data_IF_053171971070
#
_entry.id   IF_053171971070
#
_cell.length_a   1.000
_cell.length_b   1.000
_cell.length_c   1.000
_cell.angle_alpha   90.00
_cell.angle_beta   90.00
_cell.angle_gamma   90.00
#
_symmetry.space_group_name_H-M   'P 1'
#
loop_
_entity.id
_entity.type
_entity.pdbx_description
1 polymer ?
#
# COMPACT_ATOMS: atom_id res chain seq x y z
N UNK A 1 6.30 1.92 43.61
CA UNK A 1 6.65 2.05 42.33
C UNK A 1 7.26 3.28 42.76
N UNK A 2 8.58 3.65 42.10
CA UNK A 2 9.52 4.76 42.43
C UNK A 2 9.81 5.33 41.95
N UNK A 3 9.30 6.54 42.38
CA UNK A 3 8.91 8.24 41.63
C UNK A 3 10.16 8.61 40.16
N UNK A 4 11.17 7.62 40.28
CA UNK A 4 12.01 7.66 39.44
C UNK A 4 11.08 6.95 38.02
N UNK A 5 10.88 5.52 38.13
CA UNK A 5 10.20 5.03 36.94
C UNK A 5 8.90 5.96 36.78
N UNK A 6 7.94 6.34 37.26
CA UNK A 6 6.93 7.69 36.80
C UNK A 6 7.40 8.62 36.57
N UNK A 7 8.52 9.84 36.83
CA UNK A 7 8.76 10.68 35.88
C UNK A 7 9.36 9.78 34.25
N UNK A 8 10.04 8.76 34.02
CA UNK A 8 10.59 8.26 32.93
C UNK A 8 9.23 8.18 31.83
N UNK A 9 8.27 7.06 32.31
CA UNK A 9 7.16 6.78 31.79
C UNK A 9 6.25 7.86 31.72
N UNK A 10 6.64 9.15 32.30
CA UNK A 10 5.79 10.46 31.71
C UNK A 10 6.29 10.99 30.20
N UNK A 11 7.69 10.84 30.52
CA UNK A 11 8.51 11.75 29.63
C UNK A 11 8.75 11.52 27.77
N UNK A 12 8.89 9.80 28.14
CA UNK A 12 8.51 8.70 27.24
C UNK A 12 6.99 8.83 26.41
N UNK A 13 6.04 9.26 27.55
CA UNK A 13 4.66 8.75 26.93
C UNK A 13 4.28 10.21 26.47
N UNK A 14 4.99 11.66 26.65
CA UNK A 14 4.69 13.25 26.05
C UNK A 14 5.61 12.89 25.06
N UNK A 15 6.62 12.20 24.76
CA UNK A 15 7.72 11.92 23.69
C UNK A 15 6.72 11.48 22.39
N UNK A 16 6.11 10.25 22.51
CA UNK A 16 5.70 9.54 21.70
C UNK A 16 4.04 9.58 21.55
N UNK A 17 3.26 10.45 22.36
CA UNK A 17 2.27 11.21 22.01
C UNK A 17 2.06 12.26 20.94
N UNK A 18 0.98 11.85 19.95
CA UNK A 18 1.15 12.45 18.57
C UNK A 18 0.31 11.95 17.69
N UNK A 19 0.20 12.26 16.75
CA UNK A 19 -0.36 11.71 15.42
C UNK A 19 0.52 10.44 14.80
N UNK A 20 0.14 9.68 14.16
CA UNK A 20 1.00 8.47 13.66
C UNK A 20 2.16 8.99 12.89
N UNK A 21 3.14 8.79 12.78
CA UNK A 21 4.23 9.40 11.98
C UNK A 21 4.83 10.65 12.60
N UNK A 22 4.20 11.76 13.40
CA UNK A 22 4.33 12.94 14.08
C UNK A 22 4.26 13.19 15.65
N UNK A 23 5.43 12.67 16.40
CA UNK A 23 5.68 12.59 17.46
C UNK A 23 5.91 14.00 18.25
N UNK A 24 6.32 14.19 19.07
CA UNK A 24 6.68 15.72 19.75
C UNK A 24 8.50 15.27 19.58
N UNK A 25 9.08 15.57 18.77
CA UNK A 25 10.31 15.77 18.36
C UNK A 25 11.56 16.39 19.53
N UNK A 26 10.71 17.28 19.48
CA UNK A 26 11.73 18.17 20.66
C UNK A 26 11.73 17.51 22.01
N UNK A 27 10.39 16.80 22.21
CA UNK A 27 10.27 15.63 23.43
C UNK A 27 11.24 14.53 23.50
N UNK A 28 11.80 14.06 22.21
CA UNK A 28 12.34 12.61 21.64
C UNK A 28 13.94 13.16 21.96
N UNK A 29 14.34 14.43 21.24
CA UNK A 29 15.91 14.65 21.64
C UNK A 29 16.02 15.39 23.12
N UNK A 30 15.10 15.38 23.68
CA UNK A 30 15.26 15.91 25.66
C UNK A 30 15.14 14.56 25.93
N UNK A 31 14.56 13.50 25.58
CA UNK A 31 15.10 12.14 26.37
C UNK A 31 16.41 11.86 25.73
N UNK A 32 16.89 11.72 24.58
CA UNK A 32 17.91 11.21 24.21
C UNK A 32 18.89 12.03 24.49
N UNK A 33 19.31 13.06 24.74
CA UNK A 33 20.20 14.05 25.67
C UNK A 33 20.13 13.64 27.47
N UNK A 34 18.87 13.41 27.92
CA UNK A 34 18.71 13.08 29.31
C UNK A 34 19.16 11.45 29.88
N UNK A 35 18.77 10.50 28.64
CA UNK A 35 19.15 8.94 28.42
C UNK A 35 20.68 9.22 28.69
N UNK A 36 21.77 9.91 27.99
CA UNK A 36 22.84 9.64 27.56
C UNK A 36 23.62 10.63 28.73
N UNK A 37 22.87 11.90 29.67
CA UNK A 37 23.38 12.69 30.77
C UNK A 37 23.07 11.30 31.76
N UNK A 38 22.86 10.80 31.79
CA UNK A 38 21.98 9.57 33.04
C UNK A 38 22.42 8.10 32.11
N UNK A 39 23.54 7.38 31.65
CA UNK A 39 23.56 5.97 31.15
C UNK A 39 22.71 4.90 32.04
N UNK A 40 23.11 5.03 33.78
CA UNK A 40 22.55 3.73 34.54
C UNK A 40 20.32 4.16 34.32
N UNK A 41 19.89 4.92 33.90
CA UNK A 41 19.02 5.08 33.36
C UNK A 41 18.27 4.60 32.26
N UNK A 42 18.95 4.17 31.14
CA UNK A 42 18.79 3.96 29.50
C UNK A 42 18.05 1.38 30.02
N UNK A 43 18.83 0.99 30.96
CA UNK A 43 17.72 -0.31 31.62
C UNK A 43 16.55 0.50 31.61
N UNK A 44 16.19 1.21 32.29
CA UNK A 44 14.49 0.97 33.03
C UNK A 44 13.54 2.01 31.79
N UNK A 45 14.60 2.85 31.23
CA UNK A 45 14.28 3.17 29.88
C UNK A 45 13.45 2.57 29.19
N UNK A 46 14.92 1.28 29.00
CA UNK A 46 13.96 0.45 27.57
C UNK A 46 13.24 -0.61 27.92
N UNK A 47 13.01 -0.74 29.18
CA UNK A 47 11.88 -1.63 29.59
C UNK A 47 10.62 -1.06 29.58
N UNK A 48 10.14 0.62 29.85
CA UNK A 48 9.14 1.25 29.49
C UNK A 48 8.89 1.27 28.42
N UNK A 49 9.68 1.60 27.43
CA UNK A 49 9.26 1.67 25.78
C UNK A 49 9.00 0.36 25.30
N UNK A 50 9.87 -0.87 25.76
CA UNK A 50 9.64 -2.30 24.98
C UNK A 50 7.56 -2.14 26.09
N UNK A 51 7.58 -2.02 26.92
CA UNK A 51 5.78 -1.62 27.59
C UNK A 51 5.11 -0.94 26.58
N UNK A 52 5.46 0.00 25.86
CA UNK A 52 4.83 0.78 25.08
C UNK A 52 4.85 0.24 23.67
N UNK A 53 5.94 -0.27 23.32
CA UNK A 53 5.88 -1.00 22.40
C UNK A 53 4.93 -2.46 22.30
N UNK A 54 4.45 -2.66 23.07
CA UNK A 54 4.11 -4.18 23.43
C UNK A 54 2.10 -4.13 23.29
N UNK A 55 2.25 -2.57 24.46
CA UNK A 55 0.67 -2.99 25.11
C UNK A 55 -0.09 -1.22 23.93
N UNK A 56 0.64 -0.47 23.52
CA UNK A 56 0.13 0.52 22.68
C UNK A 56 -0.76 0.49 21.54
N UNK A 57 -1.85 1.42 21.29
CA UNK A 57 -1.95 1.23 19.51
C UNK A 57 -0.69 1.45 18.52
N UNK A 58 -1.15 0.92 17.04
CA UNK A 58 -0.09 1.00 16.37
C UNK A 58 0.39 2.44 15.92
N UNK A 59 -0.28 3.02 16.29
CA UNK A 59 0.23 4.54 15.97
C UNK A 59 1.09 5.09 17.21
N UNK A 60 0.75 5.16 18.24
CA UNK A 60 1.90 5.07 19.14
C UNK A 60 3.31 3.98 19.28
N UNK A 61 3.11 3.09 18.86
CA UNK A 61 4.18 2.22 18.80
C UNK A 61 4.72 2.59 17.74
N UNK A 62 4.21 3.04 16.24
CA UNK A 62 4.98 3.71 15.06
C UNK A 62 5.69 4.72 15.86
N UNK A 63 4.88 5.78 16.80
CA UNK A 63 5.74 6.63 17.06
C UNK A 63 7.00 6.42 18.26
N UNK A 64 7.12 5.20 18.73
CA UNK A 64 7.88 4.32 20.02
C UNK A 64 9.07 4.39 19.08
N UNK A 65 8.84 3.45 17.62
CA UNK A 65 9.91 3.22 17.08
C UNK A 65 10.93 4.40 16.52
N UNK A 66 10.07 5.67 16.18
CA UNK A 66 11.05 6.53 15.91
C UNK A 66 11.47 7.25 17.04
N UNK A 67 11.40 7.53 18.24
CA UNK A 67 12.23 7.55 19.50
C UNK A 67 13.89 6.26 19.86
N UNK A 68 12.89 5.21 19.19
CA UNK A 68 14.29 4.12 18.89
C UNK A 68 15.56 4.50 17.86
N UNK A 69 14.13 5.00 17.51
CA UNK A 69 15.35 5.32 15.95
C UNK A 69 16.36 6.70 16.29
N UNK A 70 15.87 7.52 17.05
CA UNK A 70 16.49 8.56 17.02
C UNK A 70 17.44 8.29 18.21
N UNK A 71 17.28 7.36 19.23
CA UNK A 71 18.38 6.87 20.23
C UNK A 71 19.51 6.18 19.81
N UNK A 72 19.19 5.44 18.35
CA UNK A 72 20.45 4.88 17.99
C UNK A 72 21.22 5.98 16.92
N UNK A 73 20.67 6.87 16.30
CA UNK A 73 21.00 7.81 15.09
C UNK A 73 21.93 8.72 15.96
N UNK A 74 21.50 9.24 17.29
CA UNK A 74 22.04 10.05 17.66
C UNK A 74 22.67 9.88 19.23
N UNK A 75 22.93 8.54 19.55
CA UNK A 75 23.41 8.08 20.85
C UNK A 75 24.91 8.17 20.54
N UNK A 76 25.91 7.99 21.97
CA UNK A 76 27.00 7.61 21.77
C UNK A 76 27.26 6.36 22.05
N UNK A 77 29.11 6.00 21.87
CA UNK A 77 28.88 4.86 22.06
C UNK A 77 28.77 3.87 23.47
N UNK A 78 28.70 4.65 24.64
CA UNK A 78 28.13 3.80 25.79
C UNK A 78 26.65 3.81 25.83
N UNK A 79 26.08 5.01 25.03
CA UNK A 79 24.60 4.33 25.35
C UNK A 79 24.13 3.48 24.06
N UNK A 80 24.52 3.53 23.39
CA UNK A 80 24.18 2.25 21.93
C UNK A 80 24.83 1.07 22.19
N UNK A 81 25.94 0.76 22.79
CA UNK A 81 26.23 0.02 23.34
C UNK A 81 24.99 -1.23 24.28
N UNK A 82 24.53 -0.13 25.58
CA UNK A 82 23.37 -0.25 26.06
C UNK A 82 21.93 -0.52 25.27
N UNK A 83 21.99 -0.04 24.50
CA UNK A 83 20.49 -0.52 23.39
C UNK A 83 20.79 -1.55 22.61
N UNK A 84 21.61 -2.55 22.84
CA UNK A 84 21.90 -3.48 21.98
C UNK A 84 21.48 -5.04 22.84
N UNK A 85 20.50 -4.85 23.63
CA UNK A 85 20.17 -5.85 24.55
C UNK A 85 18.63 -6.41 23.72
N UNK A 86 18.75 -8.12 24.48
CA UNK A 86 17.99 -9.18 23.90
C UNK A 86 16.80 -8.47 24.11
N UNK A 87 16.42 -7.93 25.31
CA UNK A 87 15.11 -7.54 25.54
C UNK A 87 14.61 -6.52 24.16
N UNK A 88 15.25 -5.29 24.14
CA UNK A 88 14.81 -5.05 22.86
C UNK A 88 15.02 -5.47 21.44
N UNK A 89 15.51 -6.39 21.20
CA UNK A 89 15.67 -7.23 19.63
C UNK A 89 14.38 -8.26 19.85
N UNK A 90 14.44 -8.86 20.51
CA UNK A 90 13.33 -10.14 21.52
C UNK A 90 11.77 -8.92 20.92
N UNK A 91 11.19 -8.07 21.32
CA UNK A 91 10.06 -7.28 20.96
C UNK A 91 9.88 -6.61 19.78
N UNK A 92 11.35 -6.01 19.20
CA UNK A 92 10.75 -5.62 18.25
C UNK A 92 11.03 -6.88 16.78
N UNK A 93 11.12 -8.14 17.13
CA UNK A 93 10.87 -8.98 16.48
C UNK A 93 9.32 -9.88 16.83
N UNK A 94 8.50 -9.55 17.68
CA UNK A 94 7.52 -9.61 18.81
C UNK A 94 6.13 -9.73 17.30
N UNK A 95 5.22 -10.67 17.09
CA UNK A 95 4.24 -10.51 16.54
C UNK A 95 3.36 -9.34 16.23
N UNK A 96 2.93 -8.70 17.04
CA UNK A 96 2.64 -7.24 17.09
C UNK A 96 3.17 -5.87 17.29
N UNK A 97 4.36 -6.48 16.43
CA UNK A 97 5.47 -5.28 15.69
C UNK A 97 5.75 -6.13 13.94
N UNK A 98 5.78 -7.54 14.14
CA UNK A 98 6.30 -7.90 13.01
C UNK A 98 5.00 -8.33 11.85
N UNK A 99 3.97 -8.85 12.24
CA UNK A 99 2.22 -8.91 11.63
C UNK A 99 2.22 -7.69 10.92
N UNK A 100 2.50 -6.39 12.09
CA UNK A 100 1.96 -4.89 11.18
C UNK A 100 2.69 -4.55 10.12
N UNK A 101 2.26 -4.21 8.95
CA UNK A 101 3.11 -3.90 7.53
C UNK A 101 4.09 -2.57 8.30
N UNK A 102 3.25 -1.53 8.43
CA UNK A 102 3.73 -0.52 8.93
C UNK A 102 5.10 -0.40 9.67
N UNK A 103 4.81 -0.88 10.67
CA UNK A 103 5.89 -1.05 11.86
C UNK A 103 7.30 -2.03 11.03
N UNK A 104 6.70 -3.06 11.01
CA UNK A 104 7.35 -4.17 10.30
C UNK A 104 8.62 -3.66 9.21
N UNK A 105 7.99 -2.99 8.28
CA UNK A 105 8.86 -1.47 7.44
C UNK A 105 9.60 -0.74 7.84
N UNK A 106 9.06 0.16 8.76
CA UNK A 106 9.66 1.57 9.27
C UNK A 106 10.81 0.61 10.61
N UNK A 107 11.20 -0.86 10.81
CA UNK A 107 11.80 -1.83 11.36
C UNK A 107 13.12 -1.94 10.29
N UNK A 108 12.62 -2.68 9.27
CA UNK A 108 13.09 -3.50 8.08
C UNK A 108 13.85 -2.21 7.49
N UNK A 109 13.51 -0.73 7.50
CA UNK A 109 14.37 0.06 6.88
C UNK A 109 15.29 1.10 7.55
N UNK A 110 15.29 0.94 8.93
CA UNK A 110 16.23 1.54 9.85
C UNK A 110 17.09 0.72 10.76
N UNK A 111 17.01 -0.99 10.54
CA UNK A 111 18.04 -1.62 11.26
C UNK A 111 18.91 -1.75 11.22
N UNK A 112 19.17 -1.58 9.88
CA UNK A 112 20.82 -1.66 8.85
C UNK A 112 21.22 -0.40 9.40
N UNK A 113 20.60 1.07 9.49
CA UNK A 113 21.43 2.64 9.65
C UNK A 113 22.06 2.37 11.38
N UNK A 114 20.72 1.31 12.06
CA UNK A 114 20.97 1.02 13.72
C UNK A 114 22.06 0.52 13.97
N UNK A 115 22.47 -0.71 12.98
CA UNK A 115 23.67 -1.49 13.29
C UNK A 115 24.99 -0.58 12.54
N UNK A 116 25.20 -0.07 11.47
CA UNK A 116 25.91 0.70 11.19
C UNK A 116 26.22 1.90 11.98
N UNK A 117 24.87 2.49 13.06
CA UNK A 117 25.53 3.40 13.88
C UNK A 117 26.66 2.62 14.75
N UNK A 118 26.10 1.75 15.62
CA UNK A 118 27.12 0.83 16.57
C UNK A 118 28.37 0.34 15.94
N UNK A 119 28.41 0.05 14.69
CA UNK A 119 29.64 -0.19 13.90
C UNK A 119 30.66 0.89 13.93
N UNK A 120 30.20 2.10 13.32
CA UNK A 120 30.91 3.34 13.30
C UNK A 120 31.65 3.82 14.64
N UNK A 121 30.63 3.64 15.74
CA UNK A 121 31.18 3.38 17.26
C UNK A 121 32.25 2.48 17.85
N UNK A 122 32.62 1.78 16.94
CA UNK A 122 33.20 0.52 17.80
C UNK A 122 32.22 -0.11 18.79
N UNK A 123 31.22 -0.73 18.62
CA UNK A 123 30.36 -1.20 19.72
C UNK A 123 29.83 -1.89 19.32
N UNK A 124 29.70 -2.62 18.11
CA UNK A 124 28.46 -3.39 17.87
C UNK A 124 28.86 -4.80 18.66
N UNK A 125 27.69 -5.01 18.89
CA UNK A 125 27.57 -6.43 18.87
C UNK A 125 26.81 -7.59 18.10
N UNK A 126 28.12 -8.92 17.96
CA UNK A 126 27.62 -10.00 16.94
C UNK A 126 26.20 -10.50 17.14
N UNK A 127 25.52 -10.34 18.08
CA UNK A 127 23.91 -11.12 18.44
C UNK A 127 23.13 -10.09 17.70
N UNK A 128 23.37 -8.48 17.57
CA UNK A 128 22.77 -7.85 16.91
C UNK A 128 22.55 -7.45 15.43
N UNK A 129 24.03 -7.49 15.08
CA UNK A 129 24.20 -8.12 13.90
C UNK A 129 23.49 -8.95 13.58
N UNK A 130 23.71 -9.95 13.94
CA UNK A 130 22.91 -11.31 13.47
C UNK A 130 21.04 -11.14 13.29
N UNK A 131 20.86 -10.24 14.36
CA UNK A 131 18.96 -10.35 14.48
C UNK A 131 19.27 -9.17 13.59
N UNK A 132 19.73 -8.38 12.71
CA UNK A 132 19.34 -7.07 11.67
C UNK A 132 19.33 -8.10 10.49
N UNK A 133 20.59 -9.24 10.37
CA UNK A 133 20.33 -9.70 9.32
C UNK A 133 18.96 -11.13 9.24
N UNK A 134 18.90 -11.24 10.17
CA UNK A 134 17.28 -12.09 10.23
C UNK A 134 16.08 -11.46 10.07
N UNK A 135 16.18 -9.86 10.82
CA UNK A 135 14.88 -9.51 10.58
C UNK A 135 14.46 -8.83 9.52
N UNK A 136 15.53 -8.60 8.47
CA UNK A 136 16.19 -7.81 7.08
C UNK A 136 15.56 -8.94 5.90
N UNK A 137 15.64 -9.89 6.19
CA UNK A 137 15.40 -11.06 5.33
C UNK A 137 13.89 -10.66 4.58
N UNK A 138 12.85 -10.12 5.15
CA UNK A 138 11.58 -9.65 4.36
C UNK A 138 11.38 -8.55 4.75
N UNK A 139 10.55 -7.81 3.93
CA UNK A 139 9.67 -6.36 4.41
C UNK A 139 8.43 -6.74 3.50
N UNK A 140 7.69 -6.18 4.06
CA UNK A 140 5.92 -5.64 3.94
C UNK A 140 6.27 -4.65 2.65
N UNK A 141 5.58 -5.14 1.35
CA UNK A 141 5.50 -4.05 -0.09
C UNK A 141 3.99 -3.76 0.25
N UNK A 142 3.82 -2.35 0.89
CA UNK A 142 2.70 -1.70 1.26
C UNK A 142 2.03 -1.05 0.13
N UNK A 143 2.61 -0.90 -1.01
CA UNK A 143 1.84 -0.57 -2.75
C UNK A 143 1.82 -1.41 -3.38
N UNK A 144 0.76 -2.00 -4.43
CA UNK A 144 1.23 -2.75 -5.54
C UNK A 144 2.04 -2.19 -6.13
N UNK A 145 3.16 -2.94 -6.33
CA UNK A 145 3.51 -2.31 -7.74
C UNK A 145 3.52 -2.85 -9.06
N UNK A 146 3.43 -1.54 -10.45
CA UNK A 146 2.78 -1.99 -11.84
C UNK A 146 3.47 -3.58 -11.94
N UNK A 147 4.59 -3.83 -11.81
CA UNK A 147 5.17 -5.30 -11.79
C UNK A 147 4.04 -5.97 -11.38
N UNK A 148 3.81 -6.11 -10.20
CA UNK A 148 3.16 -7.27 -9.10
C UNK A 148 1.59 -7.37 -9.37
N UNK A 149 0.82 -6.02 -10.19
CA UNK A 149 -0.03 -5.76 -10.71
C UNK A 149 -0.50 -6.22 -11.56
N UNK A 150 0.32 -6.14 -12.59
CA UNK A 150 0.74 -6.61 -13.73
C UNK A 150 0.49 -8.47 -13.50
N UNK A 151 1.14 -8.83 -12.74
CA UNK A 151 1.62 -10.22 -12.54
C UNK A 151 -0.16 -10.55 -11.97
N UNK A 152 -0.73 -10.10 -10.96
CA UNK A 152 -1.78 -10.17 -11.01
C UNK A 152 -3.01 -10.69 -11.66
N UNK A 153 -3.26 -9.61 -12.17
CA UNK A 153 -3.58 -9.28 -13.22
C UNK A 153 -3.51 -10.45 -14.32
N UNK A 154 -2.11 -11.15 -15.02
CA UNK A 154 -2.01 -12.63 -15.72
C UNK A 154 -2.52 -13.35 -14.93
N UNK A 155 -2.37 -13.45 -14.04
CA UNK A 155 -2.82 -14.81 -12.97
C UNK A 155 -4.10 -15.26 -12.67
N UNK A 156 -5.01 -14.12 -12.52
CA UNK A 156 -6.23 -13.65 -12.45
C UNK A 156 -7.35 -13.95 -13.62
N UNK A 157 -6.32 -13.58 -14.93
CA UNK A 157 -6.84 -14.17 -16.33
C UNK A 157 -6.58 -15.69 -16.57
N UNK A 158 -5.40 -15.97 -16.10
CA UNK A 158 -5.01 -17.57 -16.42
C UNK A 158 -6.18 -18.59 -15.23
N UNK A 159 -6.80 -17.94 -14.46
CA UNK A 159 -7.67 -18.78 -13.66
C UNK A 159 -8.95 -18.46 -14.14
N UNK A 160 -9.40 -17.30 -14.64
CA UNK A 160 -10.28 -16.91 -15.50
C UNK A 160 -10.55 -18.12 -16.76
N UNK A 161 -9.76 -18.12 -17.45
CA UNK A 161 -9.28 -19.26 -18.62
C UNK A 161 -9.81 -20.79 -18.36
N UNK A 162 -9.42 -20.87 -17.00
CA UNK A 162 -9.45 -22.49 -16.00
C UNK A 162 -10.86 -22.88 -16.12
N UNK A 163 -11.37 -21.42 -15.72
CA UNK A 163 -12.56 -21.61 -15.15
C UNK A 163 -13.71 -21.57 -16.11
N UNK A 164 -13.80 -21.09 -17.10
CA UNK A 164 -14.02 -20.83 -18.06
C UNK A 164 -14.09 -22.11 -19.18
N UNK A 165 -13.05 -22.97 -19.20
CA UNK A 165 -12.76 -24.09 -19.72
C UNK A 165 -13.68 -25.56 -19.06
N UNK A 166 -13.59 -25.03 -17.74
CA UNK A 166 -14.37 -26.08 -16.93
C UNK A 166 -16.00 -25.49 -16.88
N UNK A 167 -16.12 -24.60 -17.54
CA UNK A 167 -17.93 -24.08 -17.52
C UNK A 167 -18.12 -24.78 -18.78
N UNK A 168 -17.59 -24.68 -19.74
CA UNK A 168 -17.51 -25.10 -21.14
C UNK A 168 -17.75 -26.74 -21.20
N UNK A 169 -17.08 -27.22 -20.59
CA UNK A 169 -16.68 -28.70 -20.67
C UNK A 169 -18.23 -29.60 -19.55
N UNK A 170 -18.60 -28.49 -18.36
CA UNK A 170 -19.47 -28.96 -18.01
C UNK A 170 -21.14 -28.80 -18.68
N UNK A 171 -20.97 -27.61 -18.96
CA UNK A 171 -22.14 -27.67 -20.20
C UNK A 171 -22.07 -28.82 -21.48
N UNK A 172 -21.04 -28.72 -22.05
CA UNK A 172 -21.41 -30.01 -23.43
C UNK A 172 -21.49 -30.99 -22.62
N UNK A 173 -20.56 -31.34 -21.78
CA UNK A 173 -21.11 -33.11 -20.83
C UNK A 173 -22.21 -33.11 -20.41
N UNK A 174 -23.10 -32.30 -19.84
CA UNK A 174 -24.76 -32.28 -19.80
C UNK A 174 -24.95 -32.20 -21.04
N UNK A 175 -25.43 -31.79 -22.02
CA UNK A 175 -25.84 -31.08 -23.54
C UNK A 175 -25.79 -32.50 -24.26
N UNK A 176 -24.42 -33.21 -23.98
CA UNK A 176 -24.29 -34.22 -24.59
C UNK A 176 -25.03 -35.77 -23.95
N UNK A 177 -25.80 -35.44 -23.01
CA UNK A 177 -26.19 -36.42 -22.12
C UNK A 177 -25.26 -37.20 -21.28
N UNK A 178 -23.91 -36.53 -21.35
CA UNK A 178 -22.76 -37.34 -20.65
C UNK A 178 -22.76 -37.56 -18.86
N UNK A 179 -21.78 -38.42 -18.78
CA UNK A 179 -21.86 -38.47 -17.23
C UNK A 179 -21.02 -37.70 -16.20
N UNK A 180 -21.69 -37.20 -15.31
CA UNK A 180 -20.58 -35.79 -14.23
C UNK A 180 -19.13 -36.63 -13.76
N UNK A 181 -18.84 -37.90 -13.84
CA UNK A 181 -17.45 -38.27 -13.60
C UNK A 181 -16.84 -38.71 -14.70
N UNK A 182 -17.43 -37.24 -15.80
CA UNK A 182 -16.33 -37.34 -17.16
C UNK A 182 -14.80 -37.46 -16.19
N UNK A 183 -14.04 -38.18 -16.92
CA UNK A 183 -12.18 -37.62 -17.01
C UNK A 183 -11.94 -36.47 -16.76
N UNK A 184 -12.17 -35.49 -17.69
CA UNK A 184 -11.63 -34.21 -17.87
C UNK A 184 -12.53 -33.30 -16.94
N UNK A 185 -13.76 -33.52 -16.41
CA UNK A 185 -14.25 -32.76 -15.47
C UNK A 185 -13.57 -32.96 -14.09
N UNK A 186 -13.27 -34.21 -13.72
CA UNK A 186 -12.77 -34.30 -12.66
C UNK A 186 -11.43 -34.04 -12.37
N UNK A 187 -10.45 -34.07 -13.40
CA UNK A 187 -9.24 -33.45 -13.75
C UNK A 187 -9.31 -31.94 -13.27
N UNK A 188 -10.52 -31.00 -14.19
CA UNK A 188 -10.11 -29.71 -14.05
C UNK A 188 -11.14 -28.95 -12.86
N UNK A 189 -12.17 -29.97 -12.16
CA UNK A 189 -12.34 -29.78 -10.92
C UNK A 189 -11.65 -29.29 -9.84
N UNK A 190 -10.28 -30.33 -10.02
CA UNK A 190 -9.43 -29.75 -8.27
C UNK A 190 -8.56 -28.75 -8.56
N UNK A 191 -8.69 -27.85 -9.63
CA UNK A 191 -7.96 -26.85 -9.71
C UNK A 191 -9.43 -25.50 -9.49
N UNK A 192 -10.33 -26.05 -9.96
CA UNK A 192 -11.31 -24.72 -9.62
C UNK A 192 -11.72 -24.88 -8.09
N UNK A 193 -11.43 -25.67 -7.21
CA UNK A 193 -11.50 -26.03 -5.74
C UNK A 193 -10.13 -24.65 -5.53
N UNK A 194 -9.16 -25.43 -6.04
CA UNK A 194 -8.20 -24.48 -5.12
C UNK A 194 -8.19 -23.14 -5.80
N UNK A 195 -8.66 -22.81 -7.07
CA UNK A 195 -8.94 -21.26 -7.32
C UNK A 195 -9.77 -21.06 -6.53
N UNK A 196 -11.00 -21.42 -6.09
CA UNK A 196 -11.97 -20.90 -5.23
C UNK A 196 -11.45 -20.49 -3.64
N UNK A 197 -10.58 -21.53 -3.30
CA UNK A 197 -9.90 -21.62 -2.14
C UNK A 197 -8.90 -20.08 -2.07
N UNK A 198 -7.78 -20.08 -3.26
CA UNK A 198 -7.05 -18.89 -2.75
C UNK A 198 -7.39 -17.91 -3.22
N UNK A 199 -8.81 -17.39 -3.76
CA UNK A 199 -8.90 -16.56 -4.18
C UNK A 199 -10.49 -15.55 -2.96
N UNK A 200 -10.51 -16.38 -2.46
CA UNK A 200 -11.29 -16.28 -1.07
C UNK A 200 -10.44 -15.66 -0.08
N UNK A 201 -9.15 -16.25 -0.09
CA UNK A 201 -7.58 -15.75 0.58
C UNK A 201 -7.39 -14.26 0.16
N UNK A 202 -7.11 -14.05 -1.49
CA UNK A 202 -6.66 -13.13 -1.68
C UNK A 202 -7.80 -11.83 -1.42
N UNK A 203 -8.82 -12.08 -1.94
CA UNK A 203 -9.59 -11.29 -1.97
C UNK A 203 -9.93 -10.02 -0.64
N UNK A 204 -9.52 -10.70 0.85
CA UNK A 204 -9.28 -10.39 2.03
C UNK A 204 -8.13 -9.72 2.24
N UNK A 205 -6.56 -9.94 1.38
CA UNK A 205 -5.20 -8.79 1.44
C UNK A 205 -5.30 -7.60 0.22
N UNK A 206 -5.89 -7.99 -0.88
CA UNK A 206 -6.36 -6.96 -1.80
C UNK A 206 -6.73 -5.50 -1.01
N UNK A 207 -5.59 -4.59 -1.31
CA UNK A 207 -6.24 -3.17 -1.03
C UNK A 207 -6.61 -2.56 -2.10
N UNK A 208 -5.81 -3.26 -3.43
CA UNK A 208 -6.59 -2.29 -4.80
C UNK A 208 -7.33 -2.74 -5.24
N UNK A 209 -8.54 -1.35 -5.36
CA UNK A 209 -9.93 -1.81 -5.19
C UNK A 209 -10.09 -2.69 -6.82
N UNK A 210 -9.31 -2.50 -7.97
CA UNK A 210 -9.64 -3.18 -9.36
C UNK A 210 -9.42 -4.51 -8.97
N UNK A 211 -7.72 -4.63 -8.50
CA UNK A 211 -7.97 -5.62 -8.62
C UNK A 211 -8.38 -6.88 -7.46
N UNK A 212 -9.50 -6.28 -6.34
CA UNK A 212 -9.78 -6.91 -5.44
C UNK A 212 -11.37 -7.16 -5.96
N UNK A 213 -11.98 -5.89 -6.80
CA UNK A 213 -13.19 -6.53 -7.39
C UNK A 213 -12.91 -7.77 -8.52
N UNK A 214 -11.52 -7.42 -9.55
CA UNK A 214 -11.54 -8.87 -9.94
C UNK A 214 -11.69 -10.53 -9.59
N UNK A 215 -10.57 -10.16 -8.29
CA UNK A 215 -10.57 -11.12 -7.93
C UNK A 215 -11.75 -12.25 -7.30
N UNK A 216 -13.10 -10.90 -6.39
CA UNK A 216 -14.13 -11.42 -6.03
C UNK A 216 -15.12 -11.81 -7.35
N UNK A 217 -14.83 -10.82 -8.36
CA UNK A 217 -15.74 -11.89 -9.46
C UNK A 217 -15.09 -13.31 -9.84
N UNK A 218 -13.70 -13.64 -9.65
CA UNK A 218 -13.33 -14.98 -10.28
C UNK A 218 -13.62 -15.66 -9.05
N UNK A 219 -13.84 -15.56 -7.65
CA UNK A 219 -13.82 -15.71 -6.36
C UNK A 219 -15.64 -16.71 -6.80
N UNK A 220 -16.49 -15.93 -6.94
CA UNK A 220 -18.20 -16.15 -7.50
C UNK A 220 -17.94 -16.92 -8.22
N UNK A 221 -17.38 -16.65 -9.59
CA UNK A 221 -17.33 -17.91 -10.46
C UNK A 221 -17.12 -19.04 -10.32
N UNK A 222 -15.73 -19.32 -9.37
CA UNK A 222 -15.56 -20.48 -8.75
C UNK A 222 -16.39 -21.12 -8.57
N UNK A 223 -17.15 -20.64 -7.33
CA UNK A 223 -18.24 -20.58 -6.29
C UNK A 223 -19.08 -21.05 -7.34
N UNK A 224 -19.66 -20.27 -8.28
CA UNK A 224 -20.96 -21.08 -8.90
C UNK A 224 -20.41 -22.21 -9.39
N UNK A 225 -19.09 -22.49 -10.34
CA UNK A 225 -18.81 -23.70 -10.82
C UNK A 225 -18.96 -25.03 -10.26
N UNK A 226 -18.53 -25.05 -8.95
CA UNK A 226 -18.65 -25.52 -8.09
C UNK A 226 -20.12 -25.90 -7.91
N UNK A 227 -20.77 -25.63 -7.40
CA UNK A 227 -22.28 -25.58 -6.58
C UNK A 227 -23.10 -26.52 -8.57
N UNK A 228 -22.74 -26.04 -9.30
CA UNK A 228 -23.34 -26.50 -10.14
C UNK A 228 -22.71 -27.31 -10.61
N UNK A 229 -21.44 -28.00 -10.91
CA UNK A 229 -21.02 -29.09 -10.82
C UNK A 229 -21.37 -30.33 -9.49
N UNK A 230 -21.90 -29.67 -8.59
CA UNK A 230 -22.01 -30.93 -7.71
C UNK A 230 -23.37 -31.15 -7.65
N UNK A 231 -24.47 -29.97 -8.45
CA UNK A 231 -25.93 -30.34 -8.82
C UNK A 231 -26.39 -30.98 -9.83
N UNK A 232 -25.32 -31.37 -10.98
CA UNK A 232 -24.89 -31.86 -12.08
C UNK A 232 -25.32 -33.40 -11.31
N UNK A 233 -24.26 -33.84 -10.44
CA UNK A 233 -23.54 -34.93 -10.26
C UNK A 233 -24.44 -35.37 -9.23
N UNK A 234 -25.75 -34.56 -8.40
CA UNK A 234 -26.33 -35.34 -7.33
C UNK A 234 -28.02 -35.28 -8.23
N UNK A 235 -28.40 -34.64 -8.97
CA UNK A 235 -29.36 -34.20 -9.94
C UNK A 235 -29.64 -34.46 -11.19
N UNK A 236 -28.30 -34.86 -12.09
CA UNK A 236 -28.25 -34.98 -13.21
C UNK A 236 -29.00 -34.02 -14.35
N UNK A 237 -28.92 -32.38 -13.63
CA UNK A 237 -28.97 -31.32 -14.06
C UNK A 237 -28.59 -30.57 -13.29
N UNK A 238 -28.68 -29.03 -13.76
CA UNK A 238 -28.25 -27.91 -13.06
C UNK A 238 -28.15 -26.75 -13.94
N UNK A 239 -27.95 -25.15 -13.32
CA UNK A 239 -28.67 -24.03 -13.76
C UNK A 239 -27.39 -23.26 -14.90
N UNK A 240 -27.66 -24.26 -16.04
CA UNK A 240 -26.55 -23.76 -17.42
C UNK A 240 -27.21 -21.91 -17.62
N UNK A 241 -27.97 -21.21 -17.45
CA UNK A 241 -28.00 -20.07 -17.48
C UNK A 241 -27.27 -19.45 -16.36
N UNK A 242 -27.27 -19.71 -14.87
CA UNK A 242 -26.36 -18.90 -14.06
C UNK A 242 -25.09 -19.12 -14.23
N UNK A 243 -24.84 -20.20 -14.51
CA UNK A 243 -23.28 -20.64 -15.18
C UNK A 243 -22.99 -19.38 -16.06
N UNK A 244 -23.39 -19.62 -17.15
CA UNK A 244 -22.82 -18.70 -18.62
C UNK A 244 -22.74 -17.30 -17.91
N UNK A 245 -24.60 -16.68 -17.13
CA UNK A 245 -24.14 -15.40 -16.68
C UNK A 245 -22.73 -14.68 -15.71
N UNK A 246 -22.40 -15.95 -14.65
CA UNK A 246 -21.31 -15.60 -14.21
C UNK A 246 -19.86 -15.56 -14.92
N UNK A 247 -20.22 -16.60 -15.78
CA UNK A 247 -18.98 -16.48 -17.03
C UNK A 247 -18.34 -15.21 -17.73
N UNK A 248 -19.87 -14.77 -18.44
CA UNK A 248 -20.33 -13.48 -18.98
C UNK A 248 -19.57 -12.52 -17.88
N UNK A 249 -19.68 -12.26 -16.56
CA UNK A 249 -19.58 -10.89 -15.67
C UNK A 249 -17.94 -11.23 -15.56
N UNK A 250 -16.99 -12.21 -15.45
CA UNK A 250 -15.87 -12.15 -15.65
C UNK A 250 -15.05 -11.62 -17.11
N UNK A 251 -15.70 -12.24 -18.11
CA UNK A 251 -15.24 -11.79 -18.91
C UNK A 251 -15.51 -10.45 -19.41
N UNK A 252 -16.25 -9.98 -19.15
CA UNK A 252 -16.99 -7.73 -19.20
C UNK A 252 -15.85 -7.51 -18.62
N UNK A 253 -15.21 -7.97 -17.22
CA UNK A 253 -14.38 -7.61 -16.13
C UNK A 253 -12.52 -7.39 -16.96
N UNK A 254 -12.47 -9.07 -18.10
CA UNK A 254 -11.59 -8.67 -18.66
C UNK A 254 -11.41 -7.91 -20.25
N UNK A 255 -12.45 -7.52 -20.39
CA UNK A 255 -12.55 -6.53 -21.72
C UNK A 255 -12.43 -5.37 -21.42
N UNK A 256 -13.26 -4.96 -19.99
CA UNK A 256 -13.36 -3.23 -20.19
C UNK A 256 -11.42 -2.99 -19.38
N UNK A 257 -10.67 -4.17 -19.68
CA UNK A 257 -9.09 -3.52 -19.33
C UNK A 257 -8.37 -3.60 -20.06
N UNK A 258 -8.99 -4.19 -21.10
CA UNK A 258 -8.09 -4.51 -22.64
C UNK A 258 -8.50 -3.15 -23.40
N UNK A 259 -9.63 -2.34 -23.26
CA UNK A 259 -10.19 -1.53 -23.76
C UNK A 259 -8.97 -0.51 -23.46
N UNK A 260 -8.78 -0.24 -22.18
CA UNK A 260 -7.94 0.87 -21.52
C UNK A 260 -6.72 0.51 -22.14
N UNK A 261 -5.93 -0.28 -22.00
CA UNK A 261 -4.68 -0.68 -22.76
C UNK A 261 -4.70 0.14 -24.02
N UNK A 262 -5.91 -0.36 -25.05
CA UNK A 262 -5.69 0.30 -25.92
C UNK A 262 -6.30 2.04 -26.30
N UNK A 263 -6.30 2.66 -25.56
CA UNK A 263 -6.51 4.31 -25.54
C UNK A 263 -5.66 4.89 -25.24
N UNK A 264 -4.77 3.75 -24.31
CA UNK A 264 -3.33 4.56 -24.05
C UNK A 264 -2.32 4.48 -25.18
N UNK A 265 -2.42 3.68 -26.01
CA UNK A 265 -1.32 3.43 -27.55
C UNK A 265 -1.58 5.06 -28.94
N UNK A 266 -3.22 5.65 -28.09
CA UNK A 266 -3.65 6.05 -29.54
C UNK A 266 -3.54 7.73 -29.40
N UNK A 267 -2.79 7.70 -28.26
CA UNK A 267 -2.34 9.72 -28.13
C UNK A 267 -1.30 9.62 -29.20
N UNK A 268 -1.59 9.89 -30.34
CA UNK A 268 -0.18 10.94 -31.17
C UNK A 268 0.05 11.91 -30.32
N UNK A 269 1.65 12.10 -29.91
CA UNK A 269 2.14 13.37 -29.10
C UNK A 269 1.64 14.45 -29.51
N UNK A 270 0.45 15.26 -29.32
CA UNK A 270 0.43 16.52 -29.08
C UNK A 270 2.14 17.13 -29.50
N UNK A 271 2.02 17.33 -30.31
CA UNK A 271 3.37 18.59 -31.01
C UNK A 271 3.22 19.68 -30.06
N UNK A 272 3.71 19.87 -28.61
CA UNK A 272 3.81 20.76 -27.87
C UNK A 272 5.11 21.56 -28.69
N UNK A 273 4.39 22.38 -29.81
CA UNK A 273 4.86 23.60 -30.86
C UNK A 273 4.90 25.03 -29.27
N UNK A 274 6.39 25.03 -28.53
CA UNK A 274 6.18 26.44 -27.81
C UNK A 274 5.32 27.37 -28.58
N UNK A 275 4.65 28.27 -27.49
CA UNK A 275 3.70 29.30 -28.18
C UNK A 275 4.45 30.71 -28.22
N UNK A 276 6.31 30.20 -28.67
CA UNK A 276 7.34 31.78 -28.67
C UNK A 276 8.09 30.62 -30.04
N UNK A 277 8.26 30.56 -31.16
CA UNK A 277 9.59 30.56 -31.79
C UNK A 277 10.02 32.00 -31.88
N UNK A 278 11.34 32.12 -31.69
CA UNK A 278 12.45 33.73 -31.85
C UNK A 278 11.82 34.30 -32.99
N UNK A 279 11.51 35.25 -32.28
CA UNK A 279 10.87 36.36 -33.61
C UNK A 279 9.47 37.30 -33.80
N UNK A 280 8.62 36.16 -33.37
CA UNK A 280 7.03 37.05 -32.78
C UNK A 280 6.93 37.93 -31.79
N UNK A 281 6.80 39.22 -32.04
CA UNK A 281 6.50 39.88 -31.05
C UNK A 281 4.99 40.21 -30.80
N UNK A 282 4.18 39.17 -30.55
CA UNK A 282 3.29 39.22 -29.96
C UNK A 282 2.72 40.32 -28.85
N UNK A 283 2.05 41.10 -29.05
CA UNK A 283 1.48 42.12 -27.63
C UNK A 283 0.82 41.79 -26.47
N UNK A 284 1.31 42.75 -25.41
CA UNK A 284 1.13 41.64 -24.07
C UNK A 284 -0.24 41.40 -23.99
N UNK A 285 -1.27 42.16 -24.72
CA UNK A 285 -2.75 42.23 -24.17
C UNK A 285 -3.19 40.69 -24.96
N UNK A 286 -2.63 40.46 -26.46
CA UNK A 286 -2.88 39.43 -26.57
C UNK A 286 -2.11 38.25 -25.88
N UNK A 287 -1.25 38.40 -25.02
CA UNK A 287 -0.38 37.14 -24.68
C UNK A 287 -1.48 36.78 -23.41
N UNK A 288 -1.82 37.89 -22.74
CA UNK A 288 -2.74 37.30 -22.11
C UNK A 288 -4.47 37.31 -22.03
N UNK A 289 -4.92 37.41 -23.42
CA UNK A 289 -6.17 36.91 -23.87
C UNK A 289 -5.85 35.20 -24.22
N UNK A 290 -4.54 34.98 -24.51
CA UNK A 290 -4.51 33.66 -25.32
C UNK A 290 -4.54 32.84 -24.19
N UNK A 291 -3.65 33.47 -22.71
CA UNK A 291 -3.69 32.75 -21.39
C UNK A 291 -4.86 32.59 -21.07
N UNK A 292 -5.75 33.53 -20.89
CA UNK A 292 -7.10 33.09 -19.92
C UNK A 292 -7.80 32.41 -21.26
N UNK A 293 -7.79 32.04 -22.63
CA UNK A 293 -8.34 31.32 -22.99
C UNK A 293 -7.66 30.03 -22.67
N UNK A 294 -6.80 29.68 -22.30
CA UNK A 294 -6.08 28.33 -22.08
C UNK A 294 -6.19 27.90 -20.75
N UNK A 295 -6.22 28.79 -19.72
CA UNK A 295 -7.17 28.54 -18.42
C UNK A 295 -8.49 28.07 -18.25
N UNK A 296 -9.71 28.83 -19.47
CA UNK A 296 -10.21 28.83 -19.06
C UNK A 296 -10.80 27.20 -20.32
N UNK A 297 -10.79 26.50 -20.91
CA UNK A 297 -10.31 25.34 -21.55
C UNK A 297 -9.87 24.02 -20.61
N UNK A 298 -8.95 25.17 -19.68
CA UNK A 298 -8.73 23.64 -18.65
C UNK A 298 -9.55 23.49 -17.22
N UNK A 299 -10.31 24.48 -17.34
CA UNK A 299 -11.87 24.34 -16.35
C UNK A 299 -13.39 24.12 -16.61
N UNK A 300 -13.06 24.05 -17.80
CA UNK A 300 -14.53 23.81 -18.53
C UNK A 300 -15.42 24.54 -18.66
N UNK A 301 -15.31 26.42 -18.67
CA UNK A 301 -15.81 27.44 -18.49
C UNK A 301 -15.49 27.92 -19.78
N UNK A 302 -16.85 27.62 -20.48
CA UNK A 302 -16.67 29.18 -21.82
C UNK A 302 -17.28 30.57 -21.42
N UNK A 303 -15.98 30.94 -21.60
CA UNK A 303 -16.67 32.80 -21.54
C UNK A 303 -16.54 33.23 -23.08
N UNK A 304 -18.09 33.81 -23.24
CA UNK A 304 -18.03 34.77 -24.19
C UNK A 304 -17.49 35.66 -23.98
N UNK A 305 -16.74 36.25 -25.06
CA UNK A 305 -16.37 37.72 -24.58
C UNK A 305 -16.61 38.91 -25.19
N UNK A 306 -17.09 39.84 -24.43
CA UNK A 306 -17.29 41.11 -24.44
C UNK A 306 -16.75 42.22 -24.13
N UNK A 307 -16.21 43.23 -25.10
CA UNK A 307 -15.21 44.01 -24.87
C UNK A 307 -15.56 45.18 -23.65
N UNK A 308 -15.13 44.86 -22.77
CA UNK A 308 -15.11 45.66 -20.89
C UNK A 308 -14.31 47.16 -21.76
N UNK A 309 -15.20 48.53 -22.27
CA UNK A 309 -14.26 49.36 -22.49
C UNK A 309 -13.25 49.78 -21.13
N UNK A 310 -12.46 50.60 -21.57
CA UNK A 310 -10.99 51.23 -20.85
C UNK A 310 -11.27 51.85 -19.39
N UNK A 311 -12.64 52.55 -18.95
CA UNK A 311 -12.87 53.24 -18.31
C UNK A 311 -13.40 52.14 -16.87
N UNK A 312 -13.28 51.21 -17.17
CA UNK A 312 -13.88 50.18 -15.52
C UNK A 312 -12.43 49.94 -15.10
N UNK A 313 -11.47 49.49 -15.84
CA UNK A 313 -10.18 48.76 -15.31
C UNK A 313 -9.50 50.25 -14.21
N UNK A 314 -9.64 51.33 -14.75
CA UNK A 314 -8.93 52.44 -13.88
C UNK A 314 -9.69 52.89 -12.80
N UNK A 315 -10.88 52.73 -12.10
CA UNK A 315 -11.55 52.92 -11.13
C UNK A 315 -11.22 51.76 -10.07
N UNK A 316 -10.88 50.36 -10.70
CA UNK A 316 -10.92 49.63 -10.06
C UNK A 316 -9.16 49.48 -9.30
N UNK A 317 -8.50 50.01 -9.87
CA UNK A 317 -6.99 50.33 -9.39
C UNK A 317 -7.23 51.77 -8.40
N UNK A 318 -7.81 52.52 -8.41
CA UNK A 318 -7.88 53.47 -7.46
C UNK A 318 -8.49 52.97 -5.92
N UNK A 319 -9.38 52.26 -5.92
CA UNK A 319 -9.97 51.49 -4.63
C UNK A 319 -8.64 50.55 -3.72
N UNK A 320 -7.69 50.61 -4.29
CA UNK A 320 -6.65 49.87 -4.00
C UNK A 320 -5.34 50.65 -3.44
N UNK A 321 -5.27 51.81 -3.46
CA UNK A 321 -3.78 53.18 -2.78
C UNK A 321 -4.64 54.03 -1.55
#
# INVERSE_FOLDING_TARGET
>A
MDAFVVVHENLIRKAINGQPGHPDWAGIMRLVNAVEAQPSSIDVFLELLVKHLKKDPSGLKYNSLMLIDALFKNGKKAQLARLQTKLLTSQLSAPELSEEPQLQNFIHQNAKIWVDCCAKENCLNSDFDKWQKTICTYYFVPQLTDELRTKFYSDLDSAAEILAMFCQTLITTFAEQGNPQDPLLREININVLEISRRAEKLVQTLNDPKLRSFCSKIFEFAKCCIIQYEAFKKNGSFDTQLLTKSMMKVEAEQKSRGQAKNAKSEEKPVKRTPLRTYGDDMADEDFFAEMAKLRAQRKGLQVQAQPVSTQQAVNDLLLLL
#
